data_IF_918068516398
#
_entry.id   IF_918068516398
#
_cell.length_a   1.000
_cell.length_b   1.000
_cell.length_c   1.000
_cell.angle_alpha   90.00
_cell.angle_beta   90.00
_cell.angle_gamma   90.00
#
_symmetry.space_group_name_H-M   'P 1'
#
loop_
_entity.id
_entity.type
_entity.pdbx_description
1 polymer ?
#
# COMPACT_ATOMS: atom_id res chain seq x y z
N UNK A 1 0.68 -25.12 1.89
CA UNK A 1 0.08 -24.29 2.66
C UNK A 1 0.55 -24.89 4.17
N UNK A 2 -0.69 -25.81 4.32
CA UNK A 2 -0.33 -26.87 5.79
C UNK A 2 0.72 -27.06 5.94
N UNK A 3 1.50 -27.69 4.71
CA UNK A 3 2.48 -28.57 5.63
C UNK A 3 3.81 -27.41 6.03
N UNK A 4 3.76 -26.01 5.79
CA UNK A 4 4.67 -25.11 5.69
C UNK A 4 5.00 -25.24 7.47
N UNK A 5 6.36 -25.16 7.27
CA UNK A 5 6.82 -24.70 9.09
C UNK A 5 6.74 -23.27 9.17
N UNK A 6 4.89 -22.34 9.50
CA UNK A 6 4.81 -21.33 9.31
C UNK A 6 3.25 -21.21 10.60
N UNK A 7 3.84 -20.16 11.22
CA UNK A 7 2.28 -20.68 12.11
C UNK A 7 1.55 -20.15 11.20
N UNK A 8 1.46 -18.85 10.77
CA UNK A 8 0.94 -18.02 9.81
C UNK A 8 0.41 -18.74 9.04
N UNK A 9 1.13 -19.62 8.19
CA UNK A 9 0.68 -20.30 6.83
C UNK A 9 -0.34 -21.64 7.41
N UNK A 10 -0.58 -21.60 8.91
CA UNK A 10 -1.53 -22.73 9.18
C UNK A 10 -2.84 -22.21 9.45
N UNK A 11 -2.36 -20.75 10.38
CA UNK A 11 -3.77 -20.19 10.53
C UNK A 11 -4.56 -19.57 8.98
N UNK A 12 -3.97 -19.33 7.96
CA UNK A 12 -3.82 -18.54 7.19
C UNK A 12 -5.57 -19.11 6.12
N UNK A 13 -6.46 -18.12 5.77
CA UNK A 13 -8.03 -18.99 4.89
C UNK A 13 -7.10 -19.62 3.45
N UNK A 14 -7.46 -20.65 2.98
CA UNK A 14 -7.26 -21.33 2.17
C UNK A 14 -8.26 -20.66 0.83
N UNK A 15 -7.24 -20.68 -0.45
CA UNK A 15 -8.34 -19.76 -1.76
C UNK A 15 -8.39 -18.40 -1.43
N UNK A 16 -7.61 -17.54 -0.03
CA UNK A 16 -7.76 -16.76 -0.33
C UNK A 16 -6.73 -15.36 -0.25
N UNK A 17 -6.86 -13.88 -0.76
CA UNK A 17 -5.81 -13.27 -1.09
C UNK A 17 -4.88 -13.44 -0.21
N UNK A 18 -5.06 -13.18 1.08
CA UNK A 18 -4.29 -12.93 2.00
C UNK A 18 -3.10 -13.96 1.80
N UNK A 19 -2.84 -15.49 1.09
CA UNK A 19 -2.10 -16.34 1.05
C UNK A 19 -0.48 -15.70 0.57
N UNK A 20 -0.49 -14.33 -0.25
CA UNK A 20 0.49 -13.45 -0.27
C UNK A 20 1.42 -13.56 0.43
N UNK A 21 0.80 -12.85 1.69
CA UNK A 21 1.67 -12.85 2.88
C UNK A 21 2.90 -14.44 3.55
N UNK A 22 2.07 -15.69 2.64
CA UNK A 22 3.01 -16.51 2.61
C UNK A 22 4.03 -16.75 2.17
N UNK A 23 3.89 -16.12 0.84
CA UNK A 23 4.99 -15.83 -0.25
C UNK A 23 5.91 -14.97 0.34
N UNK A 24 5.64 -13.91 0.93
CA UNK A 24 6.53 -12.65 1.74
C UNK A 24 7.11 -13.76 2.44
N UNK A 25 6.58 -14.51 3.81
CA UNK A 25 7.34 -14.96 5.11
C UNK A 25 8.46 -15.97 4.02
N UNK A 26 7.67 -16.43 3.01
CA UNK A 26 9.17 -17.70 2.41
C UNK A 26 10.26 -16.41 1.68
N UNK A 27 10.01 -15.90 1.29
CA UNK A 27 10.88 -14.44 0.90
C UNK A 27 12.04 -14.06 1.89
N UNK A 28 11.26 -13.83 2.77
CA UNK A 28 12.18 -13.49 3.86
C UNK A 28 12.91 -14.30 4.33
N UNK A 29 12.20 -15.41 4.95
CA UNK A 29 13.02 -16.59 5.36
C UNK A 29 14.27 -16.85 4.23
N UNK A 30 14.16 -16.74 3.04
CA UNK A 30 15.52 -17.03 1.84
C UNK A 30 16.33 -15.77 2.18
N UNK A 31 16.67 -14.80 3.30
CA UNK A 31 17.61 -13.93 3.13
C UNK A 31 17.34 -12.66 2.37
N UNK A 32 16.09 -12.60 1.86
CA UNK A 32 15.49 -10.98 0.93
C UNK A 32 15.97 -9.97 1.46
N UNK A 33 16.75 -8.86 0.79
CA UNK A 33 17.15 -8.01 1.67
C UNK A 33 15.94 -6.49 1.14
N UNK A 34 15.56 -7.17 -0.13
CA UNK A 34 14.35 -6.69 -0.60
C UNK A 34 13.48 -7.24 -1.38
N UNK A 35 11.85 -7.43 -1.11
CA UNK A 35 11.08 -8.08 -1.98
C UNK A 35 10.46 -7.00 -2.96
N UNK A 36 10.11 -7.21 -4.09
CA UNK A 36 8.60 -6.60 -5.00
C UNK A 36 7.41 -7.37 -4.94
N UNK A 37 6.54 -6.91 -4.96
CA UNK A 37 5.10 -7.63 -4.66
C UNK A 37 4.37 -7.32 -6.30
N UNK A 38 3.61 -8.21 -6.94
CA UNK A 38 3.19 -8.15 -8.01
C UNK A 38 2.37 -9.26 -8.38
N UNK A 39 1.28 -9.01 -8.92
CA UNK A 39 0.31 -9.60 -9.52
C UNK A 39 0.11 -10.59 -10.61
N UNK A 40 -0.49 -11.56 -11.28
CA UNK A 40 -0.52 -12.23 -12.67
C UNK A 40 -0.73 -11.26 -13.65
N UNK A 41 -2.03 -10.02 -13.03
CA UNK A 41 -2.61 -9.16 -14.12
C UNK A 41 -1.20 -7.83 -14.46
N UNK A 42 -0.51 -7.89 -14.02
CA UNK A 42 0.81 -6.86 -13.90
C UNK A 42 1.89 -7.69 -14.88
N UNK A 43 2.19 -6.72 -16.03
CA UNK A 43 3.62 -7.08 -17.22
C UNK A 43 4.44 -5.86 -16.53
N UNK A 44 5.61 -6.56 -16.34
CA UNK A 44 6.70 -5.64 -16.17
C UNK A 44 7.17 -5.06 -17.15
N UNK A 45 7.46 -3.89 -17.25
CA UNK A 45 8.40 -3.13 -17.93
C UNK A 45 10.19 -2.85 -17.72
N UNK A 46 10.80 -2.39 -18.72
CA UNK A 46 12.29 -2.85 -18.40
C UNK A 46 12.65 -1.96 -17.24
N UNK A 47 12.38 -0.76 -17.05
CA UNK A 47 12.45 -0.12 -15.83
C UNK A 47 12.08 -0.57 -14.26
N UNK A 48 11.12 -2.31 -14.36
CA UNK A 48 11.19 -2.88 -13.46
C UNK A 48 11.99 -3.51 -12.96
N UNK A 49 12.92 -3.80 -13.78
CA UNK A 49 14.44 -4.95 -13.53
C UNK A 49 14.99 -4.06 -13.16
N UNK A 50 15.31 -2.80 -13.08
CA UNK A 50 16.27 -1.92 -12.62
C UNK A 50 16.48 -2.15 -11.59
N UNK A 51 18.02 -1.77 -10.69
CA UNK A 51 18.03 -1.55 -9.74
C UNK A 51 17.50 -0.45 -8.78
N UNK A 52 17.25 -0.85 -7.89
CA UNK A 52 16.25 0.39 -6.79
C UNK A 52 17.16 0.98 -5.62
N UNK A 53 17.30 1.98 -5.35
CA UNK A 53 17.80 2.68 -4.30
C UNK A 53 16.37 3.06 -3.31
N UNK A 54 16.74 2.45 -1.77
CA UNK A 54 16.08 3.15 -0.60
C UNK A 54 16.44 4.55 -0.46
N UNK A 55 17.49 5.22 -0.21
CA UNK A 55 17.11 6.85 -0.21
C UNK A 55 17.24 7.41 -1.29
N UNK A 56 16.26 8.36 -1.80
CA UNK A 56 16.21 9.45 -3.04
C UNK A 56 16.55 10.46 -2.68
N UNK A 57 16.76 11.49 -3.80
CA UNK A 57 16.98 12.81 -3.96
C UNK A 57 15.94 13.36 -4.72
N UNK A 58 14.85 13.56 -4.17
CA UNK A 58 13.49 13.84 -5.13
C UNK A 58 12.52 14.76 -4.76
N UNK A 59 11.21 15.03 -5.31
CA UNK A 59 10.35 16.00 -5.04
C UNK A 59 9.66 15.15 -3.69
N UNK A 60 8.93 15.89 -2.95
CA UNK A 60 8.93 15.67 -1.60
C UNK A 60 7.97 16.33 -1.36
N UNK A 61 6.20 16.03 -0.66
CA UNK A 61 5.25 16.44 -0.14
C UNK A 61 5.17 16.45 1.19
N UNK A 62 5.43 17.52 1.98
CA UNK A 62 5.31 17.32 3.43
C UNK A 62 4.18 18.01 3.47
N UNK A 63 3.14 18.61 2.75
CA UNK A 63 1.85 18.69 3.78
C UNK A 63 0.71 18.93 2.58
N UNK A 64 -0.24 18.17 3.37
CA UNK A 64 -1.35 17.53 1.96
C UNK A 64 -2.58 16.94 2.71
N UNK A 65 -2.17 16.29 3.43
CA UNK A 65 -3.10 15.41 4.40
C UNK A 65 -3.50 14.14 3.63
N UNK A 66 -4.79 14.06 2.57
CA UNK A 66 -5.03 13.44 1.68
C UNK A 66 -3.94 14.03 0.42
N UNK A 67 -3.11 13.12 -0.71
CA UNK A 67 -2.68 13.91 -1.72
C UNK A 67 -3.01 12.25 -2.86
N UNK A 68 -3.69 13.12 -3.72
CA UNK A 68 -3.84 11.98 -4.98
C UNK A 68 -2.82 12.37 -5.56
N UNK A 69 -1.67 11.46 -5.99
CA UNK A 69 -0.16 11.24 -6.30
C UNK A 69 -0.52 11.10 -7.56
N UNK A 70 -1.55 10.54 -8.46
CA UNK A 70 -1.54 10.62 -9.69
C UNK A 70 -1.47 11.82 -10.42
N UNK A 71 -2.25 12.72 -9.79
CA UNK A 71 -1.93 14.54 -10.46
C UNK A 71 -0.43 14.39 -10.90
N UNK A 72 0.46 14.49 -9.76
CA UNK A 72 1.66 14.34 -10.65
C UNK A 72 2.40 13.64 -11.65
N UNK A 73 1.68 12.56 -12.08
CA UNK A 73 2.10 11.39 -12.97
C UNK A 73 0.88 11.92 -14.41
N UNK A 74 -0.44 12.55 -14.27
CA UNK A 74 -1.08 12.52 -14.93
C UNK A 74 -1.99 13.97 -15.40
N UNK A 75 -2.13 14.43 -16.67
CA UNK A 75 -3.31 15.27 -16.34
C UNK A 75 -4.83 14.96 -16.84
N UNK A 76 -4.91 13.91 -16.87
CA UNK A 76 -6.24 13.74 -16.92
C UNK A 76 -6.69 13.13 -15.54
N UNK A 77 -7.95 13.43 -14.98
CA UNK A 77 -8.59 13.51 -13.75
C UNK A 77 -8.94 11.60 -13.60
N UNK A 78 -8.06 11.30 -12.57
CA UNK A 78 -7.05 9.77 -12.21
C UNK A 78 -7.15 10.24 -10.89
N UNK A 79 -7.44 8.47 -10.14
CA UNK A 79 -6.89 8.42 -8.94
C UNK A 79 -6.75 7.50 -8.30
N UNK A 80 -6.00 6.98 -7.34
CA UNK A 80 -5.28 5.81 -6.86
C UNK A 80 -6.83 5.15 -6.69
N UNK A 81 -7.05 3.64 -6.20
CA UNK A 81 -8.06 2.93 -5.54
C UNK A 81 -7.68 3.26 -3.85
N UNK A 82 -9.19 3.27 -3.78
CA UNK A 82 -9.51 4.06 -1.83
C UNK A 82 -9.40 5.86 -1.59
N UNK A 83 -8.90 6.40 -2.70
CA UNK A 83 -8.28 7.77 -2.23
C UNK A 83 -10.52 8.47 -2.09
N UNK A 84 -10.27 9.04 -1.34
CA UNK A 84 -11.40 9.85 -0.72
C UNK A 84 -12.19 10.34 -1.76
N UNK A 85 -13.21 10.06 -2.10
CA UNK A 85 -14.00 10.66 -3.61
C UNK A 85 -14.15 12.34 -3.03
N UNK A 86 -15.02 12.50 -1.43
CA UNK A 86 -14.90 14.16 -1.20
C UNK A 86 -13.99 14.65 -1.49
N UNK A 87 -12.52 14.33 -1.65
CA UNK A 87 -11.27 14.82 -1.91
C UNK A 87 -10.89 15.09 -3.16
N UNK A 88 -11.78 14.88 -4.27
CA UNK A 88 -11.04 14.26 -5.77
C UNK A 88 -10.76 16.14 -6.14
N UNK A 89 -11.91 16.73 -5.89
CA UNK A 89 -11.44 18.54 -6.52
C UNK A 89 -11.05 19.36 -5.91
N UNK A 90 -10.13 18.54 -4.79
CA UNK A 90 -8.97 19.48 -3.85
C UNK A 90 -7.70 19.49 -5.12
N UNK A 91 -7.56 20.58 -5.25
CA UNK A 91 -6.17 21.59 -5.77
C UNK A 91 -4.64 20.72 -4.88
N UNK A 92 -3.64 20.28 -5.52
CA UNK A 92 -2.47 19.97 -5.46
C UNK A 92 -1.68 21.27 -6.15
N UNK A 93 -0.40 21.22 -5.24
CA UNK A 93 0.74 21.85 -5.67
C UNK A 93 1.24 21.78 -6.93
N UNK A 94 1.95 22.24 -8.22
CA UNK A 94 1.81 21.57 -9.23
C UNK A 94 3.33 20.79 -9.03
N UNK A 95 3.70 19.60 -9.68
CA UNK A 95 4.88 18.88 -9.61
C UNK A 95 6.57 19.68 -9.24
N UNK A 96 6.58 20.82 -10.21
CA UNK A 96 7.40 21.95 -10.79
C UNK A 96 7.71 22.67 -9.19
N UNK A 97 6.79 22.85 -8.43
CA UNK A 97 6.38 23.43 -7.42
C UNK A 97 7.48 22.89 -5.89
N UNK A 98 7.28 21.46 -6.00
CA UNK A 98 7.58 20.70 -5.13
C UNK A 98 9.55 20.50 -4.87
N UNK A 99 9.42 20.82 -3.52
CA UNK A 99 11.09 21.04 -2.98
C UNK A 99 11.98 19.55 -3.45
N UNK A 100 12.69 20.02 -4.01
CA UNK A 100 13.58 18.25 -4.22
C UNK A 100 14.31 18.30 -2.76
N UNK A 101 14.44 17.28 -2.03
CA UNK A 101 14.87 16.71 -0.78
C UNK A 101 15.25 15.04 -0.92
N UNK A 102 16.37 15.23 0.32
CA UNK A 102 16.76 13.55 0.75
C UNK A 102 15.87 12.78 1.11
N UNK A 103 15.21 11.92 0.99
CA UNK A 103 14.01 10.89 1.61
C UNK A 103 14.75 9.85 2.03
N UNK A 104 14.58 9.34 3.16
CA UNK A 104 14.22 7.87 2.94
C UNK A 104 12.99 6.55 2.88
N UNK A 105 13.13 5.98 1.95
CA UNK A 105 11.98 5.20 1.26
C UNK A 105 12.15 4.24 1.18
N UNK A 106 12.21 2.97 2.54
CA UNK A 106 11.67 1.49 2.25
C UNK A 106 10.76 1.07 1.96
N UNK A 107 9.31 1.86 1.37
CA UNK A 107 8.24 1.05 0.67
C UNK A 107 8.26 2.36 -0.55
N UNK A 108 8.06 1.70 -1.75
CA UNK A 108 8.30 2.54 -2.85
C UNK A 108 6.73 1.98 -3.97
N UNK A 109 6.04 2.42 -4.30
CA UNK A 109 5.19 1.84 -5.33
C UNK A 109 4.86 2.61 -6.63
N UNK A 110 5.67 1.70 -7.47
CA UNK A 110 5.95 1.87 -9.06
C UNK A 110 4.18 1.77 -9.39
N UNK A 111 3.89 2.83 -10.31
CA UNK A 111 2.68 3.01 -11.18
C UNK A 111 2.45 1.94 -11.79
N UNK A 112 1.64 1.69 -12.88
CA UNK A 112 0.98 1.31 -13.91
C UNK A 112 0.65 1.69 -15.09
N UNK A 113 0.66 1.48 -16.08
CA UNK A 113 0.24 1.96 -17.58
C UNK A 113 -1.06 1.30 -17.78
N UNK A 114 -1.50 1.65 -18.49
CA UNK A 114 -3.07 1.04 -19.22
C UNK A 114 -4.17 1.20 -18.27
N UNK A 115 -4.24 0.25 -17.52
CA UNK A 115 -5.24 -0.42 -16.82
C UNK A 115 -4.99 -0.38 -15.50
N UNK A 116 -4.46 0.82 -14.69
CA UNK A 116 -3.88 1.16 -13.18
C UNK A 116 -5.08 0.57 -12.30
N UNK A 117 -4.31 0.66 -10.77
CA UNK A 117 -5.31 0.27 -9.82
C UNK A 117 -5.88 1.57 -9.29
N UNK A 118 -7.33 1.48 -10.39
CA UNK A 118 -8.22 3.18 -9.49
C UNK A 118 -9.25 2.39 -9.27
N UNK A 119 -10.19 2.62 -8.82
CA UNK A 119 -11.58 2.33 -8.29
C UNK A 119 -12.64 1.81 -8.96
N UNK A 120 -13.32 1.22 -9.03
CA UNK A 120 -14.67 1.03 -9.60
C UNK A 120 -15.56 2.02 -10.39
N UNK A 121 -15.71 3.01 -9.34
CA UNK A 121 -16.65 4.29 -10.24
C UNK A 121 -15.66 4.85 -11.01
N UNK A 122 -14.62 5.08 -10.65
CA UNK A 122 -13.97 5.38 -12.13
C UNK A 122 -13.83 4.30 -13.29
N UNK A 123 -13.33 3.16 -13.29
CA UNK A 123 -14.16 2.38 -14.29
C UNK A 123 -15.38 2.59 -14.91
N UNK A 124 -16.32 2.71 -14.21
CA UNK A 124 -17.90 2.97 -14.50
C UNK A 124 -17.90 4.13 -15.32
N UNK A 125 -17.10 5.30 -14.95
CA UNK A 125 -17.91 6.58 -15.77
C UNK A 125 -16.69 7.40 -16.32
N UNK A 126 -15.39 7.23 -16.06
CA UNK A 126 -14.00 7.44 -16.74
C UNK A 126 -13.76 6.43 -17.69
N UNK A 127 -12.63 6.66 -19.08
CA UNK A 127 -12.03 6.43 -19.94
C UNK A 127 -10.89 5.71 -19.63
N UNK A 128 -10.62 4.46 -20.13
CA UNK A 128 -9.33 3.42 -20.21
C UNK A 128 -8.97 3.47 -21.58
N UNK A 129 -7.73 3.00 -22.16
CA UNK A 129 -6.56 3.16 -21.22
C UNK A 129 -6.26 4.49 -20.58
N UNK A 130 -5.57 4.23 -19.30
CA UNK A 130 -4.44 5.58 -18.99
C UNK A 130 -2.95 5.30 -18.80
N UNK A 131 -2.22 6.61 -19.45
CA UNK A 131 -0.76 6.48 -19.94
C UNK A 131 0.02 7.69 -18.91
N UNK A 132 0.79 7.08 -17.87
CA UNK A 132 1.36 7.98 -16.70
C UNK A 132 2.75 8.82 -17.56
N UNK A 133 3.22 9.91 -16.72
CA UNK A 133 4.39 10.79 -17.52
C UNK A 133 5.57 9.82 -16.70
N UNK A 134 6.47 9.93 -17.38
CA UNK A 134 7.67 9.41 -17.22
C UNK A 134 9.07 9.89 -16.42
N UNK A 135 9.71 9.65 -15.81
CA UNK A 135 10.56 10.36 -15.26
C UNK A 135 10.32 11.67 -13.90
N UNK A 136 8.89 10.92 -13.33
CA UNK A 136 8.97 11.47 -12.21
C UNK A 136 8.73 10.89 -11.35
N UNK A 137 9.15 11.02 -10.03
CA UNK A 137 9.48 10.34 -8.64
C UNK A 137 8.88 11.18 -7.46
N UNK A 138 7.87 11.02 -7.01
CA UNK A 138 7.41 11.71 -5.59
C UNK A 138 7.34 11.55 -4.19
N UNK A 139 8.20 11.38 -3.16
CA UNK A 139 7.82 11.24 -2.08
C UNK A 139 7.10 11.65 -1.11
N UNK A 140 6.16 10.80 -0.44
CA UNK A 140 5.55 11.19 0.86
C UNK A 140 5.74 10.98 1.93
N UNK A 141 6.13 12.53 3.07
CA UNK A 141 6.53 12.54 4.02
C UNK A 141 5.09 12.15 5.14
N UNK A 142 5.81 12.93 6.19
CA UNK A 142 4.84 12.36 7.28
C UNK A 142 3.83 13.29 7.12
N UNK A 143 2.28 13.20 7.44
CA UNK A 143 1.26 13.83 7.40
C UNK A 143 0.62 13.73 5.82
N UNK A 144 1.05 13.40 5.01
CA UNK A 144 0.43 12.92 3.67
C UNK A 144 0.04 11.35 3.57
N UNK A 145 -1.14 11.37 2.93
CA UNK A 145 -1.85 10.10 2.65
C UNK A 145 -2.15 10.01 1.16
N UNK A 146 -1.63 8.84 0.92
CA UNK A 146 -2.38 8.25 -0.57
C UNK A 146 -2.27 6.54 -0.44
N UNK A 147 -3.40 6.05 -0.88
CA UNK A 147 -3.44 4.29 -0.99
C UNK A 147 -2.15 4.05 -1.80
N UNK A 148 -1.71 3.27 -1.43
CA UNK A 148 -0.63 2.26 -2.40
C UNK A 148 -1.68 1.00 -2.25
N UNK A 149 -1.04 -0.30 -2.94
CA UNK A 149 -1.66 -1.38 -3.23
C UNK A 149 -0.34 -2.56 -3.33
N UNK A 150 -0.52 -4.19 -3.26
CA UNK A 150 0.47 -4.99 -3.43
C UNK A 150 0.34 -5.51 -4.96
N UNK A 151 0.37 -4.73 -6.18
CA UNK A 151 0.74 -5.02 -7.36
C UNK A 151 2.26 -4.38 -7.98
N UNK A 152 2.52 -3.25 -7.12
CA UNK A 152 4.28 -2.90 -7.99
C UNK A 152 4.53 -1.91 -6.44
N UNK A 153 5.09 -2.79 -5.36
CA UNK A 153 5.10 -1.84 -4.57
C UNK A 153 6.71 -3.07 -4.03
N UNK A 154 7.34 -2.02 -3.94
CA UNK A 154 8.72 -2.57 -3.45
C UNK A 154 8.98 -1.86 -1.61
N UNK A 155 9.94 -3.42 -0.94
CA UNK A 155 10.01 -3.37 -0.03
C UNK A 155 11.06 -3.29 0.95
N UNK A 156 11.75 -2.57 1.83
CA UNK A 156 13.26 -3.10 2.34
C UNK A 156 12.83 -3.78 3.25
N UNK A 157 14.15 -4.54 4.10
CA UNK A 157 14.08 -5.62 4.72
C UNK A 157 13.23 -4.85 6.58
N UNK A 158 13.97 -3.50 6.36
CA UNK A 158 13.02 -2.85 7.88
C UNK A 158 12.02 -2.42 7.87
N UNK A 159 11.12 -2.58 6.52
CA UNK A 159 9.63 -2.72 6.00
C UNK A 159 8.35 -3.56 6.27
N UNK A 160 9.47 -5.14 6.04
CA UNK A 160 9.00 -6.56 5.49
C UNK A 160 7.67 -6.84 6.82
N UNK A 161 7.84 -6.27 8.36
CA UNK A 161 6.74 -6.58 8.91
C UNK A 161 5.72 -5.23 8.96
N UNK A 162 5.41 -4.53 7.82
CA UNK A 162 4.05 -4.03 7.07
C UNK A 162 3.59 -4.00 5.95
N UNK A 163 4.63 -5.36 5.36
CA UNK A 163 3.64 -6.00 4.52
C UNK A 163 2.99 -6.95 4.53
N UNK A 164 2.11 -7.13 6.11
CA UNK A 164 1.23 -7.60 6.06
C UNK A 164 -0.28 -7.15 5.89
N UNK A 165 -1.11 -8.30 4.44
CA UNK A 165 -2.17 -8.31 4.24
C UNK A 165 -3.11 -8.79 5.19
N UNK A 166 -4.17 -8.00 6.18
CA UNK A 166 -5.40 -8.47 6.70
C UNK A 166 -6.54 -9.63 5.37
N UNK A 167 -6.97 -10.21 6.77
CA UNK A 167 -7.67 -11.39 5.83
C UNK A 167 -9.49 -10.51 6.19
N UNK A 168 -9.77 -10.58 7.70
CA UNK A 168 -11.02 -10.87 7.53
C UNK A 168 -11.50 -9.04 7.48
N UNK A 169 -11.38 -8.67 6.15
CA UNK A 169 -11.80 -7.39 5.69
C UNK A 169 -12.43 -7.34 4.25
N UNK A 170 -12.95 -6.63 3.73
CA UNK A 170 -13.12 -6.48 2.00
C UNK A 170 -12.07 -6.72 1.46
N UNK A 171 -12.19 -7.46 0.43
CA UNK A 171 -10.84 -7.94 -0.61
C UNK A 171 -10.50 -6.41 -1.14
N UNK A 172 -11.28 -5.74 -1.60
CA UNK A 172 -11.11 -4.71 -2.32
C UNK A 172 -10.42 -3.52 -1.20
N UNK A 173 -10.09 -4.09 -0.04
CA UNK A 173 -9.59 -2.71 0.99
C UNK A 173 -8.39 -3.54 1.86
N UNK A 174 -8.04 -4.61 1.31
CA UNK A 174 -7.28 -5.26 1.97
C UNK A 174 -5.70 -4.69 1.64
N UNK A 175 -5.70 -4.42 0.57
CA UNK A 175 -4.31 -3.96 0.08
C UNK A 175 -4.14 -2.26 0.95
N UNK A 176 -5.39 -1.91 0.62
CA UNK A 176 -5.92 -0.46 0.68
C UNK A 176 -5.57 0.15 2.44
N UNK A 177 -6.10 -0.76 3.28
CA UNK A 177 -5.76 -0.72 4.43
C UNK A 177 -4.61 -0.77 5.42
N UNK A 178 -4.19 -2.20 4.72
CA UNK A 178 -2.48 -1.98 4.79
C UNK A 178 -2.04 -0.93 4.31
N UNK A 179 -1.85 -0.40 3.31
CA UNK A 179 -1.07 0.67 2.86
C UNK A 179 -1.63 2.50 3.76
N UNK A 180 -2.51 1.92 4.92
CA UNK A 180 -2.48 3.21 5.70
C UNK A 180 -1.79 2.81 7.02
N UNK A 181 -2.22 1.86 7.71
CA UNK A 181 -1.36 1.21 8.80
C UNK A 181 0.01 1.23 8.47
N UNK A 182 0.74 1.14 7.64
CA UNK A 182 1.94 1.02 6.86
C UNK A 182 2.69 2.72 6.51
N UNK A 183 1.50 3.59 6.04
CA UNK A 183 2.24 4.76 5.86
C UNK A 183 2.45 5.58 7.58
N UNK A 184 1.33 4.98 8.22
CA UNK A 184 1.35 5.85 9.57
C UNK A 184 2.49 5.27 10.52
N UNK A 185 3.06 4.06 10.42
CA UNK A 185 4.08 3.40 10.95
C UNK A 185 5.42 3.98 10.05
N UNK A 186 5.64 4.16 9.25
CA UNK A 186 6.59 4.67 8.33
C UNK A 186 6.93 5.83 8.92
N UNK A 187 5.96 6.69 9.52
CA UNK A 187 6.07 7.93 9.59
C UNK A 187 6.63 7.89 11.31
N UNK A 188 6.91 7.00 12.12
CA UNK A 188 7.15 6.74 13.35
C UNK A 188 8.87 6.51 13.37
N UNK A 189 8.70 6.30 12.60
CA UNK A 189 10.37 5.67 11.82
C UNK A 189 11.44 6.68 10.61
N UNK A 190 10.46 8.14 10.38
CA UNK A 190 11.10 9.11 9.90
C UNK A 190 10.99 8.66 8.18
N UNK A 191 10.39 7.50 7.55
CA UNK A 191 10.36 6.89 6.56
C UNK A 191 9.22 7.81 5.93
N UNK A 192 9.86 7.73 4.23
CA UNK A 192 8.92 8.24 3.15
C UNK A 192 8.55 7.36 2.37
N UNK A 193 7.12 7.63 1.41
CA UNK A 193 6.51 6.31 0.32
C UNK A 193 6.82 6.59 -0.72
N UNK A 194 7.41 6.08 -1.50
CA UNK A 194 8.02 6.82 -2.65
C UNK A 194 6.68 6.44 -3.65
N UNK A 195 6.42 7.54 -4.64
CA UNK A 195 5.51 7.06 -5.83
C UNK A 195 6.68 7.24 -6.91
N UNK A 196 6.59 6.30 -7.84
CA UNK A 196 7.49 6.40 -9.16
C UNK A 196 6.87 6.35 -10.43
N UNK A 197 7.24 6.95 -11.56
CA UNK A 197 6.51 6.84 -13.06
C UNK A 197 6.44 5.10 -13.41
N UNK A 198 5.55 4.85 -14.37
CA UNK A 198 5.13 3.88 -14.28
C UNK A 198 6.19 2.36 -14.63
N UNK A 199 6.36 1.64 -14.01
CA UNK A 199 7.46 0.71 -14.32
C UNK A 199 6.50 -0.75 -14.55
N UNK A 200 5.17 -0.69 -14.78
CA UNK A 200 4.64 -1.89 -15.27
C UNK A 200 3.38 -1.28 -16.26
N UNK A 201 2.70 -2.35 -16.76
CA UNK A 201 1.73 -2.24 -17.30
C UNK A 201 0.43 -3.21 -17.13
N UNK A 202 -0.73 -3.05 -16.85
CA UNK A 202 -2.11 -3.87 -16.64
C UNK A 202 -2.67 -4.28 -17.29
N UNK A 203 -3.18 -5.64 -17.45
CA UNK A 203 -3.62 -6.40 -18.32
C UNK A 203 -4.77 -6.62 -17.51
N UNK A 204 -5.85 -6.09 -16.96
CA UNK A 204 -6.58 -6.32 -15.92
C UNK A 204 -7.15 -7.47 -16.58
N UNK A 205 -7.49 -8.66 -15.59
CA UNK A 205 -8.50 -9.75 -15.93
C UNK A 205 -10.03 -8.93 -15.78
N UNK A 206 -11.35 -10.00 -16.64
CA UNK A 206 -12.51 -9.70 -16.86
C UNK A 206 -13.12 -9.47 -15.13
N UNK A 207 -13.98 -8.42 -14.62
CA UNK A 207 -13.89 -8.46 -13.82
C UNK A 207 -15.89 -7.95 -13.76
N UNK A 208 -16.37 -8.24 -12.92
CA UNK A 208 -17.43 -7.64 -12.48
C UNK A 208 -17.57 -6.10 -11.82
N UNK A 209 -17.74 -4.94 -12.70
CA UNK A 209 -17.44 -3.90 -11.72
C UNK A 209 -18.28 -3.27 -10.96
N UNK A 210 -19.57 -3.82 -11.24
CA UNK A 210 -20.85 -3.89 -10.08
C UNK A 210 -20.37 -4.26 -8.65
N UNK A 211 -19.53 -5.32 -8.74
CA UNK A 211 -19.52 -6.27 -7.91
C UNK A 211 -17.98 -6.03 -6.56
N UNK A 212 -17.45 -5.49 -8.14
CA UNK A 212 -16.04 -4.47 -7.43
C UNK A 212 -16.40 -3.25 -6.66
N UNK A 213 -17.80 -2.33 -7.22
CA UNK A 213 -18.17 -1.50 -6.71
C UNK A 213 -18.67 -1.54 -5.26
N UNK A 214 -19.76 -2.58 -5.27
CA UNK A 214 -20.10 -3.20 -3.78
C UNK A 214 -19.10 -3.11 -2.55
N UNK A 215 -17.80 -4.21 -3.44
CA UNK A 215 -16.53 -4.48 -2.18
C UNK A 215 -15.90 -3.05 -1.76
N UNK A 216 -16.56 -2.05 -2.49
CA UNK A 216 -15.13 -0.97 -2.49
C UNK A 216 -16.20 0.20 -1.78
N UNK A 217 -17.44 0.10 -1.53
CA UNK A 217 -18.47 0.90 -0.23
C UNK A 217 -17.49 1.21 0.49
N UNK A 218 -17.13 0.26 1.73
CA UNK A 218 -16.14 0.14 2.89
C UNK A 218 -15.42 1.13 2.69
N UNK A 219 -14.25 1.53 1.44
CA UNK A 219 -13.29 2.35 1.05
C UNK A 219 -13.68 3.70 1.28
N UNK A 220 -14.90 3.64 0.04
CA UNK A 220 -15.39 4.67 0.31
C UNK A 220 -16.23 6.04 1.43
N UNK A 221 -16.48 5.15 1.93
CA UNK A 221 -17.29 5.22 3.63
C UNK A 221 -16.32 5.88 4.80
N UNK A 222 -15.23 5.07 4.68
CA UNK A 222 -14.27 4.99 5.92
C UNK A 222 -12.91 5.64 6.19
N UNK A 223 -12.38 5.67 4.63
CA UNK A 223 -11.20 5.86 4.75
C UNK A 223 -10.34 6.77 5.29
N UNK A 224 -11.15 8.25 4.88
CA UNK A 224 -11.00 9.44 5.96
C UNK A 224 -11.29 9.53 7.47
N UNK A 225 -12.10 8.63 7.65
CA UNK A 225 -12.61 8.18 9.21
C UNK A 225 -10.99 7.14 9.62
N UNK A 226 -10.88 5.86 8.74
CA UNK A 226 -9.33 5.59 9.15
C UNK A 226 -8.02 6.20 9.42
N UNK A 227 -7.84 7.37 8.52
CA UNK A 227 -6.77 7.83 8.83
C UNK A 227 -7.00 9.01 9.79
N UNK A 228 -8.23 9.69 10.75
CA UNK A 228 -8.30 10.39 11.35
C UNK A 228 -7.96 8.84 12.81
N UNK A 229 -8.56 8.30 12.77
CA UNK A 229 -8.31 7.46 13.90
C UNK A 229 -6.90 6.96 14.24
N UNK A 230 -6.02 6.81 12.86
CA UNK A 230 -4.51 6.23 12.74
C UNK A 230 -3.55 7.36 13.30
N UNK A 231 -4.25 8.69 12.90
CA UNK A 231 -3.58 9.79 13.28
C UNK A 231 -3.51 10.05 14.31
N UNK A 232 -4.58 9.81 15.06
CA UNK A 232 -5.03 9.73 16.95
C UNK A 232 -4.09 8.80 17.61
N UNK A 233 -3.51 7.88 17.04
CA UNK A 233 -2.61 7.21 17.83
C UNK A 233 -1.33 7.20 18.39
N UNK A 234 -0.95 7.03 19.29
CA UNK A 234 0.24 7.03 19.92
C UNK A 234 0.94 5.94 19.38
N UNK A 235 1.69 6.23 19.11
CA UNK A 235 2.72 4.76 18.16
C UNK A 235 4.25 4.65 18.44
N UNK A 236 4.87 4.15 18.94
CA UNK A 236 5.97 4.17 18.94
C UNK A 236 7.19 4.38 18.08
N UNK A 237 8.51 5.02 18.03
CA UNK A 237 9.60 5.06 17.19
C UNK A 237 10.37 3.96 17.30
N UNK A 238 11.28 3.57 16.26
CA UNK A 238 12.14 2.52 16.32
C UNK A 238 11.47 1.25 15.35
N UNK A 239 12.12 0.68 14.43
CA UNK A 239 12.37 -0.80 13.59
C UNK A 239 11.48 -1.61 14.76
N UNK A 240 12.56 -1.93 15.69
CA UNK A 240 11.60 -2.83 16.84
C UNK A 240 10.57 -2.58 17.25
N UNK A 241 9.96 -1.14 17.00
CA UNK A 241 8.55 -1.20 17.78
C UNK A 241 7.59 -1.37 16.93
N UNK A 242 8.13 -1.75 15.40
CA UNK A 242 7.16 -1.94 14.38
C UNK A 242 5.83 -2.82 14.50
N UNK A 243 6.12 -4.10 15.43
CA UNK A 243 5.25 -4.87 15.38
C UNK A 243 4.04 -4.62 16.55
N UNK A 244 4.31 -3.79 17.93
CA UNK A 244 3.75 -3.35 18.77
C UNK A 244 2.39 -2.09 18.42
N UNK A 245 3.05 -1.48 17.46
CA UNK A 245 2.55 -0.12 16.66
C UNK A 245 1.68 -0.93 15.26
N UNK A 246 1.40 -2.16 14.60
CA UNK A 246 1.16 -3.03 14.00
C UNK A 246 -0.27 -3.41 14.65
N UNK A 247 -0.27 -4.22 16.17
CA UNK A 247 -1.16 -4.61 16.76
C UNK A 247 -2.29 -3.69 17.51
N UNK A 248 -1.81 -2.20 17.85
CA UNK A 248 -2.40 -1.17 17.99
C UNK A 248 -3.23 -0.09 16.99
N UNK A 249 -2.53 -0.59 15.94
CA UNK A 249 -3.31 0.20 14.31
C UNK A 249 -4.84 -0.95 14.10
N UNK A 250 -4.23 -2.39 14.44
CA UNK A 250 -5.07 -3.77 13.24
C UNK A 250 -6.11 -3.24 15.18
N UNK A 251 -6.04 -3.29 16.14
CA UNK A 251 -6.53 -2.99 17.23
C UNK A 251 -7.56 -2.00 17.43
N UNK A 252 -6.90 -0.75 16.38
CA UNK A 252 -8.10 0.23 16.66
C UNK A 252 -9.08 -0.15 15.04
N UNK A 253 -8.52 -0.57 13.98
CA UNK A 253 -9.68 -1.35 13.02
C UNK A 253 -10.61 -2.06 13.33
N UNK A 254 -9.95 -2.84 14.06
CA UNK A 254 -11.52 -3.55 14.84
C UNK A 254 -11.92 -2.74 15.79
N UNK A 255 -12.09 -2.05 16.71
CA UNK A 255 -12.01 -1.30 17.45
C UNK A 255 -13.87 -0.44 16.29
N UNK A 256 -13.06 -0.21 15.27
CA UNK A 256 -14.39 0.83 14.21
C UNK A 256 -15.15 0.12 13.77
N UNK A 257 -14.88 -1.31 13.86
CA UNK A 257 -16.07 -2.99 13.50
C UNK A 257 -15.81 -2.80 11.64
N UNK A 258 -14.24 -2.64 11.44
CA UNK A 258 -14.17 -2.28 10.17
C UNK A 258 -13.27 -4.03 9.74
N UNK A 259 -12.66 -4.64 10.65
CA UNK A 259 -11.74 -6.09 10.22
C UNK A 259 -12.07 -6.77 11.70
N UNK A 260 -12.56 -7.91 11.54
CA UNK A 260 -12.61 -8.84 12.57
C UNK A 260 -11.72 -9.11 13.20
N UNK A 261 -12.11 -9.33 14.30
CA UNK A 261 -10.92 -9.38 15.91
C UNK A 261 -10.33 -11.02 15.75
N UNK A 262 -10.73 -11.90 15.05
CA UNK A 262 -9.81 -13.31 14.54
C UNK A 262 -8.79 -12.45 13.79
N UNK A 263 -8.68 -11.01 13.01
CA UNK A 263 -7.39 -10.87 12.37
C UNK A 263 -6.64 -10.63 13.40
N UNK A 264 -6.71 -9.93 14.82
CA UNK A 264 -5.26 -10.16 15.86
C UNK A 264 -4.44 -11.97 15.96
N UNK A 265 -4.89 -12.59 15.92
CA UNK A 265 -4.67 -14.21 15.57
C UNK A 265 -3.61 -14.38 14.44
N UNK A 266 -4.26 -13.83 13.43
CA UNK A 266 -3.09 -13.91 12.77
C UNK A 266 -1.98 -12.97 12.29
N UNK A 267 -2.32 -11.76 12.90
CA UNK A 267 -1.53 -10.94 13.00
C UNK A 267 -0.38 -11.16 13.79
N UNK A 268 -0.80 -11.57 15.08
CA UNK A 268 0.25 -12.39 16.06
C UNK A 268 1.13 -13.11 15.12
N UNK A 269 0.66 -14.13 14.43
CA UNK A 269 1.28 -15.26 13.69
C UNK A 269 2.62 -14.65 12.82
N UNK A 270 1.48 -13.66 12.05
CA UNK A 270 2.76 -13.45 11.08
C UNK A 270 3.89 -12.38 11.60
N UNK A 271 3.79 -11.41 12.85
CA UNK A 271 4.71 -11.08 13.80
C UNK A 271 5.42 -12.39 14.37
N UNK A 272 5.40 -13.28 14.75
CA UNK A 272 6.16 -14.21 15.40
C UNK A 272 7.10 -15.26 14.33
N UNK A 273 6.61 -15.37 13.04
CA UNK A 273 6.87 -15.86 12.19
C UNK A 273 8.05 -15.05 11.14
N UNK A 274 7.98 -13.85 11.43
CA UNK A 274 8.93 -12.92 11.20
C UNK A 274 9.92 -12.78 11.82
N UNK A 275 10.03 -12.86 13.27
CA UNK A 275 10.96 -13.02 13.84
C UNK A 275 11.48 -14.31 14.11
N UNK A 276 11.20 -15.26 13.52
CA UNK A 276 12.05 -16.16 13.13
C UNK A 276 12.79 -16.51 12.10
N UNK A 277 12.66 -15.57 11.56
CA UNK A 277 13.12 -15.40 10.09
C UNK A 277 14.26 -14.40 9.66
N UNK A 278 14.49 -13.40 10.87
CA UNK A 278 15.51 -12.48 10.94
C UNK A 278 16.62 -12.62 11.72
#
# INVERSE_FOLDING_TARGET
>A
QVELDSKYARLCPTKHYCRKNIGYLLSIKNGSSMIIETDDDNLPLEQFWQPRNRIHETAVVETGGWVNVYRYFSNANIWPRGFPLSLLQKPLPDFEMLNETKADCPIQQGLADDNPDIDAIYRLVLPLPQKFKQGREVALAKGCWCPFNSQNTAWWAEAFALMYLPAYCSFRMTDIWRSFVAQRIAWENGWSVLFTSPTMRQERNEHNLMRDFEDEIPGYLYNSKIREALEGLNLKPSVDGIGDNLRICYEKLISMSLIDRKELELLDAWLEDIKKSV
#
